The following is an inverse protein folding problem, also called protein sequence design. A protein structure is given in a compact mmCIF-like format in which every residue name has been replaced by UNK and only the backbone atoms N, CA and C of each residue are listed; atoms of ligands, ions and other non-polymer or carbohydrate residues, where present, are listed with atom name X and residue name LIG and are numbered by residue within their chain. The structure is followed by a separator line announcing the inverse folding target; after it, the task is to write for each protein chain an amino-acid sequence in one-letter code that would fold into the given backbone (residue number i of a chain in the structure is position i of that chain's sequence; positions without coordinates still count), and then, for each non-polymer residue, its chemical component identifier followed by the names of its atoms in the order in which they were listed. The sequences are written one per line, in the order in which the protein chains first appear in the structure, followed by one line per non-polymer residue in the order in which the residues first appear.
data_IF_525743929749
#
_entry.id   IF_525743929749
#
_cell.length_a   1.000
_cell.length_b   1.000
_cell.length_c   1.000
_cell.angle_alpha   90.00
_cell.angle_beta   90.00
_cell.angle_gamma   90.00
#
_symmetry.space_group_name_H-M   'P 1'
#
loop_
_entity.id
_entity.type
_entity.pdbx_description
1 polymer ?
#
# COMPACT_ATOMS: atom_id res chain seq x y z
N UNK A 1 47.28 34.41 33.40
CA UNK A 1 46.50 35.25 32.31
C UNK A 1 45.29 34.49 32.02
N UNK A 2 44.00 35.88 31.98
CA UNK A 2 42.60 35.39 32.48
C UNK A 2 42.16 35.20 30.59
N UNK A 3 41.92 34.31 30.14
CA UNK A 3 41.01 34.21 28.57
C UNK A 3 39.82 34.99 29.03
N UNK A 4 40.00 36.25 27.71
CA UNK A 4 38.48 36.54 27.77
C UNK A 4 37.49 35.69 27.15
N UNK A 5 36.24 35.44 27.73
CA UNK A 5 35.29 34.87 27.45
C UNK A 5 34.57 35.50 26.60
N UNK A 6 34.38 35.52 25.49
CA UNK A 6 33.50 35.78 24.18
C UNK A 6 32.23 35.26 24.91
N UNK A 7 31.21 36.33 25.24
CA UNK A 7 30.01 35.83 24.91
C UNK A 7 28.99 36.00 23.91
N UNK A 8 28.06 35.20 23.80
CA UNK A 8 27.14 35.42 22.39
C UNK A 8 25.95 36.55 22.63
N UNK A 9 26.35 37.21 21.14
CA UNK A 9 25.28 38.54 21.63
C UNK A 9 23.65 37.71 21.33
N UNK A 10 23.17 38.53 21.98
CA UNK A 10 21.40 38.40 21.97
C UNK A 10 20.64 38.07 20.91
N UNK A 11 20.97 39.31 19.92
CA UNK A 11 20.49 39.38 18.48
C UNK A 11 21.40 38.30 17.50
N UNK A 12 22.57 37.34 18.11
CA UNK A 12 22.82 36.50 17.13
C UNK A 12 22.08 35.58 17.33
N UNK A 13 21.72 35.21 18.47
CA UNK A 13 20.71 34.08 18.52
C UNK A 13 19.25 34.36 18.52
N UNK A 14 18.67 35.60 18.21
CA UNK A 14 17.63 35.57 17.49
C UNK A 14 17.33 35.85 16.19
N UNK A 15 18.28 36.13 15.76
CA UNK A 15 18.77 35.61 14.37
C UNK A 15 18.79 34.07 13.87
N UNK A 16 19.73 33.28 14.52
CA UNK A 16 19.53 32.16 14.50
C UNK A 16 18.18 31.56 14.22
N UNK A 17 17.38 31.54 15.56
CA UNK A 17 16.66 30.88 15.75
C UNK A 17 15.36 31.60 14.73
N UNK A 18 15.14 32.57 14.41
CA UNK A 18 13.85 32.76 13.51
C UNK A 18 14.35 32.10 11.69
N UNK A 19 16.01 31.76 11.54
CA UNK A 19 16.22 30.88 10.62
C UNK A 19 15.62 29.97 10.49
N UNK A 20 15.71 29.09 11.84
CA UNK A 20 15.11 27.95 11.73
C UNK A 20 14.16 27.85 12.48
N UNK A 21 13.15 28.62 12.39
CA UNK A 21 12.33 28.65 12.80
C UNK A 21 11.24 28.44 11.14
N UNK A 22 11.48 29.54 9.98
CA UNK A 22 11.57 29.78 9.02
C UNK A 22 11.77 28.12 7.86
N UNK A 23 12.91 27.96 8.28
CA UNK A 23 13.34 26.25 7.71
C UNK A 23 12.23 25.09 8.45
N UNK A 24 12.12 25.07 9.39
CA UNK A 24 11.27 23.94 10.03
C UNK A 24 9.90 23.86 9.78
N UNK A 25 9.56 25.21 9.40
CA UNK A 25 8.23 25.49 8.81
C UNK A 25 7.45 25.20 7.73
N UNK A 26 8.49 25.09 7.20
CA UNK A 26 8.57 24.06 5.23
C UNK A 26 9.07 22.57 5.59
N UNK A 27 9.67 22.53 6.55
CA UNK A 27 10.03 20.96 6.57
C UNK A 27 9.75 20.25 7.39
N UNK A 28 9.16 20.34 8.52
CA UNK A 28 7.96 19.17 9.12
C UNK A 28 6.90 19.12 8.28
N UNK A 29 6.03 19.48 7.50
CA UNK A 29 4.74 19.48 6.70
C UNK A 29 5.49 18.04 5.78
N UNK A 30 6.66 18.13 4.65
CA UNK A 30 7.32 17.84 3.64
C UNK A 30 7.68 16.61 4.40
N UNK A 31 8.38 16.30 5.47
CA UNK A 31 8.44 15.28 6.41
C UNK A 31 7.65 14.25 7.13
N UNK A 32 6.13 14.40 7.34
CA UNK A 32 5.42 14.16 7.68
C UNK A 32 4.46 13.42 6.47
N UNK A 33 4.50 14.60 5.61
CA UNK A 33 3.90 13.34 4.25
C UNK A 33 4.60 12.28 3.86
N UNK A 34 6.32 12.45 3.74
CA UNK A 34 7.27 11.24 3.18
C UNK A 34 6.92 10.12 4.40
N UNK A 35 6.60 10.35 5.70
CA UNK A 35 6.76 9.24 6.36
C UNK A 35 5.04 8.65 6.20
N UNK A 36 4.42 9.15 5.82
CA UNK A 36 3.17 8.39 5.93
C UNK A 36 3.22 7.81 4.70
N UNK A 37 3.46 8.30 3.63
CA UNK A 37 4.01 7.61 2.40
C UNK A 37 5.02 5.90 2.71
N UNK A 38 5.97 6.43 3.27
CA UNK A 38 6.46 5.25 3.58
C UNK A 38 5.55 3.97 4.36
N UNK A 39 5.31 4.47 5.28
CA UNK A 39 4.30 3.41 6.46
C UNK A 39 2.91 2.81 5.12
N UNK A 40 2.46 3.67 4.22
CA UNK A 40 1.44 3.60 3.80
C UNK A 40 2.49 2.35 2.60
N UNK A 41 3.81 2.06 2.01
CA UNK A 41 4.30 1.37 1.07
C UNK A 41 4.30 -0.23 1.69
N UNK A 42 4.62 -0.52 3.20
CA UNK A 42 3.74 -1.76 3.39
C UNK A 42 2.45 -1.81 2.78
N UNK A 43 1.44 -1.35 3.19
CA UNK A 43 0.07 -1.86 2.72
C UNK A 43 0.01 -2.19 1.14
N UNK A 44 0.69 -1.35 0.11
CA UNK A 44 0.67 -1.73 -1.20
C UNK A 44 1.61 -2.92 -1.26
N UNK A 45 2.89 -3.21 -0.61
CA UNK A 45 3.48 -4.28 -1.03
C UNK A 45 2.99 -5.92 -0.74
N UNK A 46 1.86 -5.47 0.71
CA UNK A 46 1.56 -6.96 0.85
C UNK A 46 0.33 -7.86 0.03
N UNK A 47 -0.43 -6.77 -1.17
CA UNK A 47 -1.14 -7.10 -2.21
C UNK A 47 0.12 -8.16 -2.95
N UNK A 48 1.64 -8.24 -3.13
CA UNK A 48 2.35 -8.97 -4.37
C UNK A 48 2.01 -10.29 -3.65
N UNK A 49 1.87 -11.05 -2.30
CA UNK A 49 1.70 -12.37 -2.35
C UNK A 49 0.21 -12.74 -3.19
N UNK A 50 -0.88 -11.86 -3.21
CA UNK A 50 -1.97 -12.53 -3.36
C UNK A 50 -1.69 -12.11 -5.17
N UNK A 51 -1.73 -11.31 -5.34
CA UNK A 51 -1.34 -11.45 -6.99
C UNK A 51 -0.38 -12.49 -7.52
N UNK A 52 0.42 -12.66 -6.92
CA UNK A 52 1.54 -13.91 -7.17
C UNK A 52 0.88 -15.18 -7.47
N UNK A 53 -0.06 -15.45 -6.28
CA UNK A 53 -0.94 -16.79 -5.66
C UNK A 53 -1.70 -16.43 -7.18
N UNK A 54 -2.74 -15.67 -7.62
CA UNK A 54 -4.04 -15.41 -8.44
C UNK A 54 -3.00 -15.59 -9.80
N UNK A 55 -2.18 -15.14 -10.24
CA UNK A 55 -1.56 -15.56 -11.75
C UNK A 55 -0.83 -16.56 -11.69
N UNK A 56 -0.61 -17.62 -10.60
CA UNK A 56 0.13 -18.86 -10.83
C UNK A 56 -1.61 -19.62 -10.84
N UNK A 57 -2.15 -19.52 -10.04
CA UNK A 57 -3.33 -20.28 -10.41
C UNK A 57 -3.57 -20.15 -11.40
N UNK A 58 -4.12 -19.29 -12.21
CA UNK A 58 -5.19 -18.97 -13.43
C UNK A 58 -4.34 -19.84 -14.35
N UNK A 59 -2.91 -19.17 -14.57
CA UNK A 59 -2.29 -19.88 -15.10
C UNK A 59 -2.24 -21.58 -15.35
N UNK A 60 -2.39 -22.16 -14.19
CA UNK A 60 -1.91 -23.19 -14.15
C UNK A 60 -3.28 -24.33 -14.29
N UNK A 61 -4.51 -24.17 -13.91
CA UNK A 61 -5.59 -23.94 -13.88
C UNK A 61 -6.44 -23.90 -15.88
N UNK A 62 -6.00 -22.67 -16.32
CA UNK A 62 -6.36 -22.65 -17.22
C UNK A 62 -7.85 -21.29 -16.66
N UNK A 63 -8.97 -21.60 -17.85
CA UNK A 63 -10.05 -20.67 -17.77
C UNK A 63 -11.12 -22.06 -17.02
N UNK A 64 -10.77 -23.01 -17.56
CA UNK A 64 -11.88 -24.14 -17.27
C UNK A 64 -12.03 -23.88 -15.31
N UNK A 65 -10.96 -23.89 -15.22
CA UNK A 65 -11.06 -23.88 -13.37
C UNK A 65 -10.71 -22.35 -12.48
N UNK A 66 -10.22 -21.34 -13.90
CA UNK A 66 -9.67 -20.50 -12.75
C UNK A 66 -10.53 -19.89 -11.93
N UNK A 67 -11.74 -20.19 -12.03
CA UNK A 67 -13.15 -19.57 -10.62
C UNK A 67 -12.55 -20.28 -9.68
N UNK A 68 -12.05 -21.14 -9.33
CA UNK A 68 -11.46 -22.09 -8.12
C UNK A 68 -9.92 -20.77 -7.58
N UNK A 69 -9.71 -19.94 -8.29
CA UNK A 69 -8.71 -19.12 -8.00
C UNK A 69 -8.98 -17.93 -6.87
N UNK A 70 -9.55 -18.57 -5.89
CA UNK A 70 -9.89 -17.89 -4.72
C UNK A 70 -9.38 -17.52 -3.88
N UNK A 71 -9.27 -16.70 -2.24
CA UNK A 71 -9.26 -16.77 -1.15
C UNK A 71 -8.75 -17.80 -0.36
N UNK A 72 -7.32 -18.47 -0.18
CA UNK A 72 -7.36 -19.17 0.65
C UNK A 72 -6.91 -20.76 0.24
N UNK A 73 -7.07 -20.93 -1.59
CA UNK A 73 -7.50 -22.01 -2.52
C UNK A 73 -6.09 -21.69 -2.97
N UNK A 74 -5.86 -22.68 -3.70
CA UNK A 74 -4.69 -23.32 -4.70
C UNK A 74 -3.51 -22.25 -4.51
N UNK A 75 -3.04 -22.15 -3.30
CA UNK A 75 -1.64 -21.03 -2.96
C UNK A 75 -2.13 -19.92 -2.66
N UNK A 76 -3.48 -19.23 -2.94
CA UNK A 76 -3.38 -18.28 -2.92
C UNK A 76 -3.78 -17.61 -0.98
N UNK A 77 -3.18 -16.96 -0.61
CA UNK A 77 -3.66 -16.05 0.95
C UNK A 77 -4.90 -15.85 0.90
N UNK A 78 -5.71 -16.97 2.52
CA UNK A 78 -6.47 -16.63 2.71
C UNK A 78 -7.06 -14.47 3.02
N UNK A 79 -7.78 -14.40 2.97
CA UNK A 79 -7.89 -12.88 3.45
C UNK A 79 -7.97 -12.69 4.97
N UNK A 80 -7.03 -11.50 5.33
CA UNK A 80 -6.47 -10.78 6.95
C UNK A 80 -7.31 -9.90 6.42
N UNK A 81 -8.22 -9.26 8.25
CA UNK A 81 -8.74 -8.24 8.41
C UNK A 81 -7.78 -7.21 8.66
N UNK A 82 -7.77 -6.33 8.87
CA UNK A 82 -6.99 -5.15 8.94
C UNK A 82 -7.00 -5.26 10.75
N UNK A 83 -5.48 -5.11 10.77
CA UNK A 83 -5.74 -5.62 12.76
C UNK A 83 -4.56 -4.08 13.33
N UNK A 84 -4.43 -3.86 14.75
CA UNK A 84 -3.49 -3.16 15.17
C UNK A 84 -2.56 -2.95 14.49
N UNK A 85 -1.72 -3.69 13.70
CA UNK A 85 0.16 -3.68 13.26
C UNK A 85 -0.41 -4.84 12.20
N UNK A 86 -1.41 -5.08 11.61
CA UNK A 86 -1.60 -6.13 10.66
C UNK A 86 -2.09 -5.06 9.44
N UNK A 87 -1.71 -5.27 8.65
CA UNK A 87 -2.53 -4.93 7.03
C UNK A 87 -3.34 -6.00 6.45
N UNK A 88 -4.34 -5.35 6.78
CA UNK A 88 -5.53 -6.31 5.66
C UNK A 88 -5.29 -6.33 3.96
N UNK A 89 -5.83 -7.46 3.89
CA UNK A 89 -5.99 -7.78 2.54
C UNK A 89 -7.06 -8.84 1.99
N UNK A 90 -7.73 -8.24 1.26
CA UNK A 90 -9.10 -8.93 0.53
C UNK A 90 -8.90 -9.12 -0.78
N UNK A 91 -9.47 -10.39 -1.65
CA UNK A 91 -8.99 -11.04 -2.68
C UNK A 91 -10.92 -11.21 -3.00
N UNK A 92 -11.06 -10.15 -4.35
CA UNK A 92 -12.64 -10.04 -4.45
C UNK A 92 -13.03 -10.07 -6.26
N UNK A 93 -14.24 -9.94 -7.15
CA UNK A 93 -13.98 -9.75 -7.99
C UNK A 93 -15.48 -10.79 -8.50
N UNK A 94 -15.21 -10.70 -9.94
CA UNK A 94 -15.76 -11.80 -10.59
C UNK A 94 -15.58 -13.43 -10.34
N UNK A 95 -13.68 -13.18 -10.84
CA UNK A 95 -13.37 -14.66 -10.91
C UNK A 95 -13.71 -14.88 -9.66
N UNK A 96 -13.35 -14.75 -8.53
CA UNK A 96 -13.17 -15.80 -7.47
C UNK A 96 -14.40 -15.95 -7.39
N UNK A 97 -15.31 -14.90 -7.08
CA UNK A 97 -16.92 -15.37 -6.99
C UNK A 97 -17.45 -16.68 -7.61
N UNK A 98 -16.73 -17.15 -8.72
CA UNK A 98 -17.40 -18.38 -9.51
C UNK A 98 -16.48 -18.99 -8.73
N UNK A 99 -17.40 -20.70 -9.12
CA UNK A 99 -16.64 -21.91 -9.03
C UNK A 99 -16.54 -22.63 -10.75
N UNK A 100 -15.05 -23.17 -10.33
CA UNK A 100 -15.47 -23.82 -11.61
C UNK A 100 -14.63 -23.61 -12.74
N UNK A 101 -15.03 -22.78 -14.27
CA UNK A 101 -15.07 -21.96 -15.03
C UNK A 101 -15.00 -20.51 -15.09
N UNK A 102 -13.84 -19.98 -14.98
CA UNK A 102 -13.82 -18.58 -15.22
C UNK A 102 -13.91 -18.47 -17.12
N UNK A 103 -14.51 -16.72 -17.24
CA UNK A 103 -14.42 -16.39 -18.71
C UNK A 103 -13.12 -15.25 -19.14
N UNK A 104 -12.89 -14.87 -19.86
CA UNK A 104 -12.23 -13.77 -20.37
C UNK A 104 -13.12 -12.42 -19.67
N UNK A 105 -12.15 -11.76 -19.21
CA UNK A 105 -13.41 -10.39 -18.83
C UNK A 105 -13.29 -10.33 -17.16
N UNK A 106 -13.38 -11.52 -16.40
CA UNK A 106 -13.51 -12.05 -15.24
C UNK A 106 -12.16 -10.75 -14.50
N UNK A 107 -12.76 -10.65 -13.18
CA UNK A 107 -11.65 -9.40 -12.69
C UNK A 107 -11.53 -9.93 -11.33
N UNK A 108 -10.47 -9.52 -10.98
CA UNK A 108 -9.83 -10.27 -9.59
C UNK A 108 -9.22 -8.85 -9.07
N UNK A 109 -9.87 -8.59 -7.87
CA UNK A 109 -9.75 -7.01 -6.84
C UNK A 109 -8.70 -7.39 -5.56
N UNK A 110 -7.55 -7.26 -6.02
CA UNK A 110 -7.03 -7.34 -4.00
C UNK A 110 -7.18 -5.92 -3.91
N UNK A 111 -7.42 -5.54 -2.60
CA UNK A 111 -8.19 -4.42 -1.76
C UNK A 111 -6.75 -4.96 -0.27
N UNK A 112 -5.85 -3.85 -0.12
CA UNK A 112 -5.01 -4.02 0.74
C UNK A 112 -5.46 -3.20 1.72
N UNK A 113 -5.32 -2.97 2.82
CA UNK A 113 -6.16 -1.98 4.04
C UNK A 113 -4.94 -2.06 5.03
N UNK A 114 -4.42 -0.59 5.09
CA UNK A 114 -3.61 0.17 6.38
C UNK A 114 -3.54 -0.56 7.90
N UNK A 115 -2.97 -0.81 8.53
CA UNK A 115 -3.23 -0.89 9.84
C UNK A 115 -4.21 -0.21 10.49
N UNK A 116 -4.99 -0.31 11.52
CA UNK A 116 -5.93 0.50 12.21
C UNK A 116 -4.97 1.52 13.13
N UNK A 117 -3.90 1.05 13.63
CA UNK A 117 -3.11 1.94 14.67
C UNK A 117 -1.51 2.97 13.50
N UNK A 118 -2.45 2.43 12.55
CA UNK A 118 -1.51 3.89 11.23
C UNK A 118 -1.69 5.14 11.29
N UNK A 119 -0.96 5.98 11.30
CA UNK A 119 -1.81 7.16 10.93
C UNK A 119 -2.73 7.21 9.73
N UNK A 120 -2.43 6.29 9.15
CA UNK A 120 -3.39 5.92 7.32
C UNK A 120 -4.49 5.18 7.72
N UNK A 121 -4.91 5.41 8.87
CA UNK A 121 -6.17 3.74 8.96
C UNK A 121 -7.10 3.75 8.52
N UNK A 122 -7.49 5.13 7.72
CA UNK A 122 -8.74 4.72 6.51
C UNK A 122 -7.62 4.42 4.97
N UNK A 123 -6.15 4.76 5.01
CA UNK A 123 -5.76 3.84 3.83
C UNK A 123 -6.57 2.68 3.22
N UNK A 124 -6.50 3.02 1.92
CA UNK A 124 -6.75 1.61 1.17
C UNK A 124 -5.31 1.69 -0.12
N UNK A 125 -5.10 0.43 -0.79
CA UNK A 125 -4.27 0.20 -2.28
C UNK A 125 -5.19 -1.06 -2.80
N UNK A 126 -6.09 -0.64 -3.87
CA UNK A 126 -6.73 -1.57 -5.08
C UNK A 126 -5.87 -1.93 -5.80
N UNK A 127 -5.70 -3.03 -6.39
CA UNK A 127 -5.02 -3.11 -7.81
C UNK A 127 -6.54 -4.47 -8.46
N UNK A 128 -6.56 -3.64 -9.40
CA UNK A 128 -7.86 -4.52 -10.03
C UNK A 128 -6.66 -5.37 -11.66
N UNK A 129 -7.39 -6.77 -11.99
CA UNK A 129 -6.42 -7.60 -12.68
C UNK A 129 -7.61 -7.88 -13.45
N UNK A 130 -7.35 -7.94 -14.69
CA UNK A 130 -8.65 -8.53 -15.34
C UNK A 130 -8.27 -10.16 -16.17
N UNK A 131 -8.87 -10.88 -16.54
CA UNK A 131 -8.55 -12.55 -17.08
C UNK A 131 -8.59 -12.16 -18.67
N UNK A 132 -7.72 -13.02 -19.03
CA UNK A 132 -7.52 -12.69 -20.40
C UNK A 132 -7.75 -14.09 -21.05
N UNK A 133 -8.70 -14.54 -21.98
CA UNK A 133 -8.65 -15.74 -23.50
C UNK A 133 -7.36 -16.47 -22.68
N UNK A 134 -5.95 -16.03 -22.58
CA UNK A 134 -4.89 -16.67 -22.65
C UNK A 134 -4.82 -17.62 -21.15
N UNK A 135 -5.53 -17.54 -20.09
CA UNK A 135 -5.47 -17.65 -18.71
C UNK A 135 -4.66 -16.43 -17.61
N UNK A 136 -3.87 -15.91 -18.54
CA UNK A 136 -2.91 -14.95 -18.02
C UNK A 136 -4.04 -13.44 -17.10
N UNK A 137 -3.70 -12.81 -16.46
CA UNK A 137 -4.04 -11.79 -15.76
C UNK A 137 -3.30 -10.23 -16.42
N UNK A 138 -3.96 -9.25 -16.66
CA UNK A 138 -3.13 -8.04 -16.72
C UNK A 138 -3.97 -7.20 -15.88
N UNK A 139 -3.09 -6.83 -15.24
CA UNK A 139 -3.16 -5.72 -13.93
C UNK A 139 -3.13 -4.35 -14.60
N UNK A 140 -4.10 -3.59 -13.92
CA UNK A 140 -3.95 -2.19 -13.74
C UNK A 140 -3.57 -1.44 -12.69
N UNK A 141 -2.99 -0.20 -13.04
CA UNK A 141 -2.00 0.55 -12.24
C UNK A 141 -3.12 0.38 -11.01
N UNK A 142 -2.35 0.22 -9.37
CA UNK A 142 -2.93 0.76 -8.28
C UNK A 142 -3.76 1.44 -8.17
N UNK A 143 -4.55 1.52 -7.31
CA UNK A 143 -5.13 3.01 -7.04
C UNK A 143 -4.88 3.46 -5.34
N UNK A 144 -4.49 3.86 -5.11
CA UNK A 144 -4.70 4.78 -3.40
C UNK A 144 -5.78 5.35 -3.14
N UNK A 145 -6.52 5.15 -2.28
CA UNK A 145 -7.39 6.03 -1.35
C UNK A 145 -6.95 5.96 0.21
N UNK A 146 -6.62 7.80 0.40
CA UNK A 146 -7.02 8.77 -0.44
C UNK A 146 -5.70 8.97 -1.58
N UNK A 147 -5.69 9.04 -2.57
CA UNK A 147 -4.85 9.41 -3.79
C UNK A 147 -3.52 10.04 -3.35
N UNK A 148 -3.31 10.97 -2.26
CA UNK A 148 -1.98 11.50 -1.81
C UNK A 148 -1.26 10.50 -1.54
N UNK A 149 -1.80 8.97 -1.25
CA UNK A 149 -1.10 8.14 -0.32
C UNK A 149 0.08 7.15 -1.35
N UNK A 150 -0.47 7.42 -2.89
CA UNK A 150 0.36 6.98 -3.60
C UNK A 150 1.23 8.16 -4.24
#
# INVERSE_FOLDING_TARGET
MKKAQSGFTLIELMIVVAIIGILASVALPAYQNYTLKAEFTETTVATGAVKTGVEVCTQTLGLAAAGNCDNGTNGIPADVSAGSEIVGIALTGTGPAKTGAAVAGDTYIITATAPTTSPNTTGTYTLTGTLQASGRIVWDGGVCAPAALC
#
